data_IF_317732932902
#
_entry.id   IF_317732932902
#
_cell.length_a   1.000
_cell.length_b   1.000
_cell.length_c   1.000
_cell.angle_alpha   90.00
_cell.angle_beta   90.00
_cell.angle_gamma   90.00
#
_symmetry.space_group_name_H-M   'P 1'
#
loop_
_entity.id
_entity.type
_entity.pdbx_description
1 polymer ?
#
# COMPACT_ATOMS: atom_id res chain seq x y z
N UNK A 1 -9.12 -10.23 -2.06
CA UNK A 1 -8.49 -9.03 -1.47
C UNK A 1 -7.43 -10.40 -0.88
N UNK A 2 -7.34 -11.15 -0.34
CA UNK A 2 -6.46 -12.52 0.51
C UNK A 2 -4.96 -12.39 -0.26
N UNK A 3 -5.21 -12.24 -1.26
CA UNK A 3 -3.86 -12.47 -1.93
C UNK A 3 -2.79 -10.69 -1.70
N UNK A 4 -3.50 -10.21 -1.37
CA UNK A 4 -2.82 -8.66 -1.03
C UNK A 4 -2.09 -8.67 0.63
N UNK A 5 -3.06 -9.12 1.19
CA UNK A 5 -2.86 -9.33 2.64
C UNK A 5 -1.64 -10.53 2.98
N UNK A 6 -1.51 -11.33 2.25
CA UNK A 6 0.13 -11.64 2.22
C UNK A 6 1.48 -11.05 1.59
N UNK A 7 1.28 -9.73 0.99
CA UNK A 7 2.19 -9.31 0.85
C UNK A 7 2.63 -7.87 1.34
N UNK A 8 4.10 -7.75 1.22
CA UNK A 8 4.38 -6.19 1.55
C UNK A 8 3.85 -4.87 0.57
N UNK A 9 3.48 -4.22 1.44
CA UNK A 9 3.23 -2.98 0.76
C UNK A 9 4.59 -1.89 0.95
N UNK A 10 4.46 -1.11 -0.46
CA UNK A 10 5.78 -0.28 -0.51
C UNK A 10 5.16 1.21 -1.51
N UNK A 11 5.46 2.51 -0.59
CA UNK A 11 5.37 3.72 -0.97
C UNK A 11 6.75 4.18 -1.78
N UNK A 12 7.65 3.69 -1.73
CA UNK A 12 8.94 4.20 -2.61
C UNK A 12 9.20 3.26 -3.81
N UNK A 13 8.88 3.44 -5.08
CA UNK A 13 9.06 2.83 -5.84
C UNK A 13 10.83 2.09 -5.97
N UNK A 14 11.52 2.78 -5.64
CA UNK A 14 12.88 2.09 -5.25
C UNK A 14 13.29 1.42 -4.45
N UNK A 15 12.30 0.92 -3.65
CA UNK A 15 12.38 -0.03 -2.80
C UNK A 15 11.75 -1.72 -2.92
N UNK A 16 11.12 -1.44 -4.17
CA UNK A 16 10.45 -2.37 -4.75
C UNK A 16 10.88 -3.98 -4.69
N UNK A 17 10.58 -4.66 -4.14
CA UNK A 17 11.20 -6.46 -4.31
C UNK A 17 9.93 -7.29 -5.53
N UNK A 18 10.61 -7.84 -5.97
CA UNK A 18 9.42 -9.04 -6.10
C UNK A 18 8.43 -9.53 -5.94
N UNK A 19 7.51 -8.96 -5.57
CA UNK A 19 6.06 -9.82 -5.04
C UNK A 19 4.97 -8.66 -4.48
N UNK A 20 5.91 -7.51 -4.08
CA UNK A 20 5.56 -6.68 -3.47
C UNK A 20 4.55 -5.81 -4.12
N UNK A 21 3.66 -5.26 -3.45
CA UNK A 21 2.48 -4.08 -4.02
C UNK A 21 2.87 -2.45 -3.75
N UNK A 22 3.10 -1.90 -4.65
CA UNK A 22 3.21 -0.36 -4.93
C UNK A 22 1.84 0.21 -4.50
N UNK A 23 2.06 0.96 -3.40
CA UNK A 23 1.22 2.28 -3.29
C UNK A 23 1.50 3.59 -3.26
N UNK A 24 0.23 4.04 -4.58
CA UNK A 24 0.76 5.07 -5.21
C UNK A 24 -0.02 6.31 -4.58
N UNK A 25 0.56 6.78 -3.48
CA UNK A 25 -0.01 8.08 -2.33
C UNK A 25 0.94 9.44 -3.60
N UNK A 26 -0.17 10.57 -3.49
CA UNK A 26 0.13 12.27 -3.53
C UNK A 26 0.79 12.73 -2.80
N UNK A 27 1.95 12.82 -2.61
CA UNK A 27 2.58 13.46 -1.73
C UNK A 27 2.73 15.19 -2.02
N UNK A 28 3.24 16.36 -0.97
CA UNK A 28 3.10 17.43 -1.21
C UNK A 28 4.22 17.67 -2.40
N UNK A 29 5.42 16.76 -2.58
CA UNK A 29 6.27 17.34 -3.73
C UNK A 29 6.31 16.20 -4.56
N UNK A 30 6.00 15.57 -4.67
CA UNK A 30 6.37 14.26 -5.63
C UNK A 30 4.53 12.97 -5.69
N UNK A 31 4.29 12.64 -6.82
CA UNK A 31 2.78 11.91 -6.93
C UNK A 31 3.49 10.22 -7.42
N UNK A 32 3.30 9.80 -6.25
CA UNK A 32 3.24 8.58 -6.54
C UNK A 32 3.00 7.51 -7.65
N UNK A 33 1.73 8.17 -8.45
CA UNK A 33 1.52 7.60 -9.45
C UNK A 33 2.15 7.53 -10.62
N UNK A 34 3.51 8.77 -10.98
CA UNK A 34 4.12 8.78 -11.81
C UNK A 34 5.25 7.53 -11.95
N UNK A 35 5.45 6.99 -10.52
CA UNK A 35 6.72 5.43 -10.27
C UNK A 35 5.85 4.00 -10.95
N UNK A 36 4.41 4.10 -10.94
CA UNK A 36 3.94 2.97 -11.59
C UNK A 36 4.86 2.15 -12.21
N UNK A 37 5.19 2.74 -13.42
CA UNK A 37 5.46 1.58 -14.79
C UNK A 37 7.10 1.32 -13.94
N UNK A 38 7.61 2.25 -13.48
CA UNK A 38 8.80 1.86 -12.58
C UNK A 38 9.04 0.79 -11.63
N UNK A 39 7.92 0.82 -10.43
CA UNK A 39 7.49 -0.13 -9.69
C UNK A 39 7.42 -1.43 -10.25
N UNK A 40 6.19 -1.80 -11.44
CA UNK A 40 6.13 -2.95 -12.23
C UNK A 40 7.63 -3.70 -12.70
N UNK A 41 8.35 -2.41 -13.24
CA UNK A 41 9.76 -3.07 -14.15
C UNK A 41 10.48 -3.78 -12.93
N UNK A 42 10.40 -3.10 -11.26
CA UNK A 42 11.35 -3.81 -10.43
C UNK A 42 10.59 -5.09 -10.12
N UNK A 43 9.17 -6.07 -10.55
CA UNK A 43 8.98 -7.03 -9.86
C UNK A 43 7.58 -6.41 -9.18
N UNK A 44 6.66 -5.49 -8.78
CA UNK A 44 5.31 -5.09 -7.96
C UNK A 44 4.52 -6.05 -8.46
N UNK A 45 4.10 -7.19 -7.86
CA UNK A 45 2.98 -7.83 -7.87
C UNK A 45 1.38 -7.08 -8.21
N UNK A 46 1.46 -6.20 -7.55
CA UNK A 46 0.16 -5.00 -8.19
C UNK A 46 0.63 -3.65 -7.95
N UNK A 47 -0.38 -2.58 -8.36
CA UNK A 47 -0.29 -0.96 -7.76
C UNK A 47 -1.76 -1.23 -7.21
N UNK A 48 -1.63 -0.02 -6.25
CA UNK A 48 -2.52 0.59 -5.79
C UNK A 48 -3.00 2.27 -6.19
N UNK A 49 -3.64 2.38 -7.06
CA UNK A 49 -3.98 4.30 -7.29
C UNK A 49 -4.99 4.67 -6.86
N UNK A 50 -5.38 5.87 -6.92
CA UNK A 50 -6.25 7.06 -6.99
C UNK A 50 -6.96 6.96 -8.22
N UNK A 51 -5.97 6.87 -9.55
CA UNK A 51 -6.07 7.49 -10.67
C UNK A 51 -6.11 6.43 -11.70
N UNK A 52 -6.89 6.57 -12.59
CA UNK A 52 -6.41 5.59 -13.68
C UNK A 52 -4.75 5.87 -13.95
N UNK A 53 -4.19 4.40 -14.32
CA UNK A 53 -2.96 4.56 -14.97
C UNK A 53 -2.75 3.69 -16.01
N UNK A 54 -2.31 3.91 -17.09
CA UNK A 54 -1.92 2.48 -18.31
C UNK A 54 -0.61 1.90 -17.98
N UNK A 55 -1.32 0.65 -17.40
CA UNK A 55 -0.35 -0.94 -17.36
C UNK A 55 -0.92 -2.01 -17.45
N UNK A 56 -0.41 -3.16 -18.34
CA UNK A 56 -1.14 -4.44 -18.24
C UNK A 56 -1.35 -4.94 -16.96
N UNK A 57 -0.40 -4.43 -15.73
CA UNK A 57 0.00 -5.38 -14.62
C UNK A 57 -1.36 -5.42 -13.47
N UNK A 58 -1.55 -5.82 -12.25
CA UNK A 58 -2.01 -5.61 -11.81
C UNK A 58 -2.70 -4.07 -11.20
N UNK A 59 -3.75 -3.62 -11.74
CA UNK A 59 -3.92 -2.12 -11.12
C UNK A 59 -5.27 -2.00 -9.82
N UNK A 60 -5.03 -1.53 -8.99
CA UNK A 60 -6.47 -1.41 -8.06
C UNK A 60 -6.57 -0.12 -7.97
N UNK A 61 -7.67 0.08 -8.40
CA UNK A 61 -7.93 1.74 -8.56
C UNK A 61 -9.04 1.98 -7.25
N UNK A 62 -8.79 2.81 -6.45
CA UNK A 62 -9.36 2.83 -5.20
C UNK A 62 -9.97 4.17 -5.32
N UNK A 63 -10.66 4.86 -4.50
CA UNK A 63 -11.32 6.59 -4.26
C UNK A 63 -10.00 6.80 -3.31
N UNK A 64 -9.61 6.40 -2.49
CA UNK A 64 -8.41 7.15 -1.40
C UNK A 64 -7.79 5.76 -1.27
N UNK A 65 -6.38 6.37 -1.21
CA UNK A 65 -5.54 5.19 -0.36
C UNK A 65 -5.19 4.56 0.73
N UNK A 66 -4.99 6.02 1.29
CA UNK A 66 -5.05 5.48 3.00
C UNK A 66 -6.27 5.01 3.51
N UNK A 67 -7.80 5.39 3.27
CA UNK A 67 -8.62 4.31 3.78
C UNK A 67 -8.97 3.12 3.07
N UNK A 68 -8.43 2.74 1.67
CA UNK A 68 -8.32 1.05 1.84
C UNK A 68 -6.78 0.82 2.31
N UNK A 69 -5.76 1.41 2.45
CA UNK A 69 -5.03 0.60 3.49
C UNK A 69 -5.47 0.24 4.96
N UNK A 70 -6.11 1.26 5.37
CA UNK A 70 -6.87 1.46 6.80
C UNK A 70 -7.69 0.08 6.72
N UNK A 71 -8.73 -0.07 5.85
CA UNK A 71 -9.45 -0.95 5.62
C UNK A 71 -8.96 -2.34 5.51
N UNK A 72 -7.57 -2.57 4.76
CA UNK A 72 -7.20 -3.66 4.96
C UNK A 72 -6.26 -4.13 6.63
N UNK A 73 -5.55 -3.18 6.61
CA UNK A 73 -5.04 -3.12 8.33
C UNK A 73 -6.49 -3.72 8.82
N UNK A 74 -7.32 -3.08 8.94
CA UNK A 74 -8.14 -3.79 10.05
C UNK A 74 -8.60 -4.87 9.83
N UNK A 75 -9.20 -5.79 8.63
CA UNK A 75 -9.11 -6.70 7.90
C UNK A 75 -7.86 -7.64 8.51
N UNK A 76 -6.71 -7.49 8.38
CA UNK A 76 -5.88 -8.13 8.75
C UNK A 76 -6.07 -8.47 10.14
N UNK A 77 -5.58 -7.44 10.91
CA UNK A 77 -5.28 -7.65 12.32
C UNK A 77 -7.02 -8.44 12.69
N UNK A 78 -7.73 -8.43 12.30
CA UNK A 78 -9.39 -8.79 12.22
C UNK A 78 -9.55 -10.64 12.16
N UNK A 79 -8.51 -10.67 11.43
CA UNK A 79 -8.09 -11.94 11.24
C UNK A 79 -7.04 -13.02 12.33
N UNK A 80 -6.72 -12.01 12.76
CA UNK A 80 -5.93 -12.74 14.19
C UNK A 80 -6.57 -13.19 15.47
N UNK A 81 -6.23 -14.30 15.71
CA UNK A 81 -6.80 -15.20 16.75
C UNK A 81 -6.66 -14.57 17.81
N UNK A 82 -5.62 -14.38 17.74
CA UNK A 82 -5.50 -13.86 19.64
C UNK A 82 -4.45 -12.50 19.30
N UNK A 83 -4.86 -11.91 19.63
CA UNK A 83 -3.99 -10.15 19.72
C UNK A 83 -4.47 -9.14 21.32
N UNK A 84 -3.16 -8.59 21.65
CA UNK A 84 -3.66 -7.86 22.48
C UNK A 84 -2.98 -6.06 21.70
N UNK A 85 -3.80 -5.28 21.46
CA UNK A 85 -3.08 -3.82 21.07
C UNK A 85 -3.09 -2.61 22.13
N UNK A 86 -2.39 -2.12 22.08
CA UNK A 86 -1.88 -1.41 23.38
C UNK A 86 -1.75 0.01 22.28
N UNK A 87 -2.50 1.04 22.47
CA UNK A 87 -2.58 2.28 21.93
C UNK A 87 -2.07 3.74 22.92
N UNK A 88 -0.96 4.09 22.37
CA UNK A 88 0.21 4.95 23.16
C UNK A 88 -0.14 6.16 22.60
N UNK A 89 -0.56 7.17 23.36
CA UNK A 89 -0.65 8.56 22.75
C UNK A 89 0.03 9.74 23.88
N UNK A 90 -0.17 11.18 23.88
CA UNK A 90 1.13 11.86 24.23
C UNK A 90 2.11 12.63 23.76
N UNK A 91 1.95 13.87 23.52
CA UNK A 91 3.33 14.93 22.88
C UNK A 91 4.17 14.96 22.98
N UNK A 92 4.73 14.06 24.45
CA UNK A 92 6.13 13.77 24.49
C UNK A 92 6.56 12.24 24.73
N UNK A 93 7.63 11.40 24.52
CA UNK A 93 7.51 10.43 25.36
C UNK A 93 7.11 8.79 24.36
N UNK A 94 7.06 9.49 22.72
CA UNK A 94 6.49 7.73 22.12
C UNK A 94 7.10 8.04 21.04
#
# INVERSE_FOLDING_TARGET
MKKLLSRRFVLDSRSIRPGDVFVAIKGKKVDGHEFVREAFERGAYAAVVEKPVKHSGNIYLVENVVDFLADLAREKLGSLESKRIIGITGSNGK
#
